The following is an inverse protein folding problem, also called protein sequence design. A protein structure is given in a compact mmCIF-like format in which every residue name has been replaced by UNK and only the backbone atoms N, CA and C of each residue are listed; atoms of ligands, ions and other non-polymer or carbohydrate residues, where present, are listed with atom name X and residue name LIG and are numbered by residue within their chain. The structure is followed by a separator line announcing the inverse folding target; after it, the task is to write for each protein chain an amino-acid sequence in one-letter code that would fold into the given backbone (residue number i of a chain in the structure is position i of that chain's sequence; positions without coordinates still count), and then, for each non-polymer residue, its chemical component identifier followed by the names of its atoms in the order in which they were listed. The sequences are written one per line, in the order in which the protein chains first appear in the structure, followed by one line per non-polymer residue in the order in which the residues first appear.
data_IF_846756978716
#
_entry.id   IF_846756978716
#
_cell.length_a   1.000
_cell.length_b   1.000
_cell.length_c   1.000
_cell.angle_alpha   90.00
_cell.angle_beta   90.00
_cell.angle_gamma   90.00
#
_symmetry.space_group_name_H-M   'P 1'
#
loop_
_entity.id
_entity.type
_entity.pdbx_description
1 polymer ?
#
# COMPACT_ATOMS: atom_id res chain seq x y z
N UNK A 1 8.46 -50.98 -19.49
CA UNK A 1 9.56 -51.51 -17.85
C UNK A 1 10.70 -50.81 -17.62
N UNK A 2 11.11 -49.72 -16.70
CA UNK A 2 9.94 -49.51 -15.55
C UNK A 2 11.03 -48.37 -14.81
N UNK A 3 10.16 -47.35 -14.13
CA UNK A 3 10.85 -46.76 -12.89
C UNK A 3 9.83 -46.32 -12.19
N UNK A 4 8.70 -47.03 -11.68
CA UNK A 4 8.06 -46.15 -10.78
C UNK A 4 8.88 -46.77 -9.73
N UNK A 5 9.74 -45.92 -8.83
CA UNK A 5 10.66 -46.19 -7.59
C UNK A 5 10.09 -45.63 -6.65
N UNK A 6 9.51 -46.63 -5.61
CA UNK A 6 8.77 -46.42 -4.60
C UNK A 6 9.48 -45.45 -3.52
N UNK A 7 8.71 -44.16 -3.47
CA UNK A 7 9.70 -43.49 -2.25
C UNK A 7 9.60 -44.09 -1.01
N UNK A 8 10.69 -44.13 -0.75
CA UNK A 8 11.05 -44.87 0.60
C UNK A 8 9.96 -44.86 1.76
N UNK A 9 8.84 -45.26 1.95
CA UNK A 9 7.70 -45.00 2.90
C UNK A 9 8.56 -44.41 4.44
N UNK A 10 9.50 -44.35 4.79
CA UNK A 10 10.54 -44.09 5.79
C UNK A 10 10.55 -42.85 5.75
N UNK A 11 10.95 -41.97 4.32
CA UNK A 11 10.86 -40.46 3.79
C UNK A 11 9.67 -39.85 4.23
N UNK A 12 8.37 -40.72 4.18
CA UNK A 12 7.24 -39.44 4.08
C UNK A 12 6.53 -39.61 5.93
N UNK A 13 7.52 -40.43 6.92
CA UNK A 13 7.05 -40.35 8.35
C UNK A 13 8.54 -39.33 9.08
N UNK A 14 9.59 -39.74 8.39
CA UNK A 14 11.03 -39.12 8.86
C UNK A 14 10.85 -37.22 8.96
N UNK A 15 9.69 -36.78 7.98
CA UNK A 15 10.36 -35.50 7.91
C UNK A 15 8.99 -35.04 8.35
N UNK A 16 8.80 -34.68 9.70
CA UNK A 16 7.96 -33.71 9.99
C UNK A 16 7.35 -32.10 9.60
N UNK A 17 6.92 -32.26 8.31
CA UNK A 17 6.63 -31.12 7.37
C UNK A 17 5.51 -30.30 8.31
N UNK A 18 4.77 -30.37 9.56
CA UNK A 18 4.51 -29.45 10.10
C UNK A 18 5.26 -28.79 11.03
N UNK A 19 6.28 -29.10 11.25
CA UNK A 19 7.19 -28.81 12.12
C UNK A 19 8.46 -28.17 11.01
N UNK A 20 8.54 -28.18 9.85
CA UNK A 20 9.13 -27.86 8.74
C UNK A 20 8.23 -26.66 8.27
N UNK A 21 6.46 -26.64 7.96
CA UNK A 21 6.21 -25.44 7.86
C UNK A 21 6.13 -24.43 8.69
N UNK A 22 6.06 -24.75 10.21
CA UNK A 22 5.80 -24.07 11.69
C UNK A 22 7.24 -23.60 11.56
N UNK A 23 8.07 -24.47 11.05
CA UNK A 23 9.97 -23.39 11.26
C UNK A 23 10.38 -22.84 9.62
N UNK A 24 9.51 -22.99 9.05
CA UNK A 24 10.03 -21.47 7.86
C UNK A 24 8.60 -20.29 7.96
N UNK A 25 7.77 -20.61 8.56
CA UNK A 25 6.48 -19.34 8.91
C UNK A 25 7.35 -18.78 10.65
N UNK A 26 8.33 -19.39 11.63
CA UNK A 26 8.48 -19.16 12.56
C UNK A 26 10.32 -18.46 12.40
N UNK A 27 10.71 -19.42 11.55
CA UNK A 27 12.46 -19.72 11.49
C UNK A 27 13.23 -18.35 10.90
N UNK A 28 12.17 -16.91 10.77
CA UNK A 28 12.98 -15.51 10.92
C UNK A 28 12.40 -15.07 12.38
N UNK A 29 13.49 -15.07 13.36
CA UNK A 29 13.55 -14.97 15.07
C UNK A 29 12.28 -13.97 15.27
N UNK A 30 12.17 -12.77 14.22
CA UNK A 30 11.03 -11.97 14.66
C UNK A 30 10.13 -11.36 13.74
N UNK A 31 9.78 -12.43 12.35
CA UNK A 31 8.84 -11.75 11.60
C UNK A 31 7.64 -12.18 12.02
N UNK A 32 7.08 -10.71 12.30
CA UNK A 32 5.30 -10.71 12.45
C UNK A 32 4.57 -9.95 11.31
N UNK A 33 3.50 -10.42 11.15
CA UNK A 33 3.14 -9.89 9.90
C UNK A 33 2.80 -8.27 10.05
N UNK A 34 3.17 -7.20 11.28
CA UNK A 34 2.79 -6.35 11.46
C UNK A 34 4.39 -5.64 10.91
N UNK A 35 5.81 -6.64 10.51
CA UNK A 35 7.27 -6.08 10.35
C UNK A 35 7.53 -6.65 8.48
N UNK A 36 6.32 -7.65 8.05
CA UNK A 36 6.77 -8.68 6.85
C UNK A 36 6.42 -7.24 5.85
N UNK A 37 6.82 -7.36 4.64
CA UNK A 37 6.79 -6.29 3.72
C UNK A 37 5.70 -6.69 2.81
N UNK A 38 4.28 -5.68 2.79
CA UNK A 38 3.39 -6.23 2.11
C UNK A 38 3.57 -6.24 1.10
N UNK A 39 2.79 -7.61 0.01
CA UNK A 39 2.82 -8.27 -1.15
C UNK A 39 1.34 -9.30 -1.27
N UNK A 40 1.50 -9.60 -2.88
CA UNK A 40 0.69 -10.64 -3.19
C UNK A 40 0.23 -11.65 -2.37
N UNK A 41 1.86 -12.28 -2.08
CA UNK A 41 1.73 -13.62 -1.19
C UNK A 41 1.53 -13.51 0.03
N UNK A 42 2.25 -12.04 0.55
CA UNK A 42 1.42 -11.67 2.29
C UNK A 42 0.15 -11.77 2.31
N UNK A 43 -0.27 -11.25 1.42
CA UNK A 43 -1.95 -10.89 1.20
C UNK A 43 -2.41 -12.36 1.43
N UNK A 44 -1.70 -13.60 0.61
CA UNK A 44 -2.11 -14.69 0.82
C UNK A 44 -1.95 -15.44 2.58
N UNK A 45 -0.53 -15.29 2.67
CA UNK A 45 -0.13 -15.52 4.07
C UNK A 45 -1.07 -15.13 5.36
N UNK A 46 -1.04 -14.06 5.49
CA UNK A 46 -1.93 -13.17 6.24
C UNK A 46 -3.99 -13.68 6.68
N UNK A 47 -4.55 -14.01 5.24
CA UNK A 47 -5.19 -14.29 5.34
C UNK A 47 -5.69 -15.66 5.75
N UNK A 48 -4.98 -16.82 5.27
CA UNK A 48 -4.69 -18.02 5.35
C UNK A 48 -4.40 -18.40 6.98
N UNK A 49 -3.58 -17.26 7.68
CA UNK A 49 -3.20 -17.50 9.23
C UNK A 49 -4.16 -16.77 9.73
N UNK A 50 -4.81 -15.82 9.29
CA UNK A 50 -5.79 -15.29 10.05
C UNK A 50 -7.33 -15.75 10.27
N UNK A 51 -7.38 -17.06 9.43
CA UNK A 51 -8.67 -17.29 9.08
C UNK A 51 -9.58 -18.38 10.20
N UNK A 52 -8.86 -18.14 11.41
CA UNK A 52 -10.24 -19.02 12.32
C UNK A 52 -9.10 -17.54 13.61
N UNK A 53 -10.18 -16.97 13.97
CA UNK A 53 -9.65 -15.65 14.98
C UNK A 53 -9.44 -15.92 16.34
N UNK A 54 -10.33 -16.82 17.10
CA UNK A 54 -10.36 -17.42 18.07
C UNK A 54 -8.86 -18.05 18.43
N UNK A 55 -8.81 -18.30 17.56
CA UNK A 55 -6.93 -19.21 17.65
C UNK A 55 -5.77 -18.50 18.02
N UNK A 56 -6.10 -17.13 17.80
CA UNK A 56 -5.44 -16.06 17.82
C UNK A 56 -4.91 -15.48 18.98
N UNK A 57 -3.83 -15.05 19.64
CA UNK A 57 -3.61 -14.30 21.00
C UNK A 57 -4.07 -12.62 21.14
N UNK A 58 -4.07 -11.86 21.67
CA UNK A 58 -4.48 -10.66 21.67
C UNK A 58 -3.34 -9.62 20.55
N UNK A 59 -1.90 -10.08 21.27
CA UNK A 59 -1.15 -9.70 20.46
C UNK A 59 -0.68 -9.92 18.85
N UNK A 60 -1.40 -11.09 18.37
CA UNK A 60 -1.23 -11.73 17.32
C UNK A 60 -2.48 -11.02 16.58
N UNK A 61 -3.36 -10.61 17.38
CA UNK A 61 -5.08 -9.69 16.68
C UNK A 61 -4.35 -8.54 16.63
N UNK A 62 -3.42 -8.10 17.21
CA UNK A 62 -3.03 -6.48 16.85
C UNK A 62 -1.99 -6.49 15.81
N UNK A 63 -1.28 -7.48 16.15
CA UNK A 63 -0.34 -7.65 14.69
C UNK A 63 -0.75 -8.20 13.64
N UNK A 64 -1.40 -8.61 13.46
CA UNK A 64 -2.72 -9.39 11.75
C UNK A 64 -3.36 -7.45 11.49
N UNK A 65 -4.20 -6.61 12.32
CA UNK A 65 -4.46 -5.73 12.65
C UNK A 65 -3.53 -4.80 11.91
N UNK A 66 -2.37 -4.71 12.35
CA UNK A 66 -1.05 -4.00 11.67
C UNK A 66 -0.39 -4.62 10.31
N UNK A 67 -0.82 -5.59 10.33
CA UNK A 67 -0.56 -6.60 8.95
C UNK A 67 -1.61 -5.93 7.72
N UNK A 68 -2.58 -5.82 8.03
CA UNK A 68 -3.67 -5.46 7.32
C UNK A 68 -4.12 -3.73 6.54
N UNK A 69 -3.38 -3.63 7.77
CA UNK A 69 -3.44 -1.79 7.72
C UNK A 69 -2.01 -1.58 5.82
N UNK A 70 -1.40 -2.46 6.55
CA UNK A 70 0.23 -2.26 5.55
C UNK A 70 -0.28 -2.65 4.39
N UNK A 71 -0.91 -3.88 3.91
CA UNK A 71 -1.56 -4.43 3.26
C UNK A 71 -2.53 -3.63 2.48
N UNK A 72 -3.79 -3.05 2.66
CA UNK A 72 -4.50 -1.82 2.25
C UNK A 72 -3.76 -0.97 1.62
N UNK A 73 -2.61 -0.32 2.49
CA UNK A 73 -1.46 1.22 1.87
C UNK A 73 -0.72 0.21 0.61
N UNK A 74 -0.24 -0.70 0.74
CA UNK A 74 0.50 -1.60 -0.28
C UNK A 74 -0.83 -1.31 -1.89
N UNK A 75 -1.76 -2.17 -1.49
CA UNK A 75 -2.91 -2.14 -2.52
C UNK A 75 -3.09 -1.12 -3.02
N UNK A 76 -3.74 0.05 -2.37
CA UNK A 76 -3.84 1.16 -2.51
C UNK A 76 -2.74 2.12 -3.35
N UNK A 77 -1.60 1.57 -2.91
CA UNK A 77 -0.02 2.45 -4.00
C UNK A 77 0.05 1.84 -5.00
N UNK A 78 -0.64 0.07 -5.07
CA UNK A 78 -0.26 -0.02 -6.71
C UNK A 78 -1.26 0.29 -7.40
N UNK A 79 -2.50 0.72 -7.01
CA UNK A 79 -3.99 1.12 -7.44
C UNK A 79 -3.30 2.46 -8.10
N UNK A 80 -2.98 3.54 -7.47
CA UNK A 80 -2.26 4.41 -7.55
C UNK A 80 -1.61 4.76 -8.99
N UNK A 81 -0.43 4.04 -8.89
CA UNK A 81 0.59 3.58 -10.01
C UNK A 81 -0.73 3.05 -11.66
N UNK A 82 -1.29 2.27 -11.45
CA UNK A 82 -2.33 1.85 -12.38
C UNK A 82 -2.70 3.25 -12.68
N UNK A 83 -3.73 3.97 -11.87
CA UNK A 83 -4.41 5.09 -12.11
C UNK A 83 -3.49 5.91 -12.69
N UNK A 84 -1.80 6.44 -12.09
CA UNK A 84 -1.52 7.30 -12.61
C UNK A 84 -0.86 6.26 -14.57
N UNK A 85 -0.89 5.90 -14.90
CA UNK A 85 -0.40 4.92 -15.85
C UNK A 85 -1.65 5.45 -17.20
N UNK A 86 -3.27 5.46 -16.35
CA UNK A 86 -4.04 5.46 -17.04
C UNK A 86 -4.25 6.76 -17.43
N UNK A 87 -4.06 7.64 -16.49
CA UNK A 87 -3.99 9.27 -17.05
C UNK A 87 -2.95 9.22 -18.16
N UNK A 88 -1.93 8.84 -18.12
CA UNK A 88 -0.83 9.30 -18.54
C UNK A 88 -1.30 9.16 -19.90
N UNK A 89 -1.92 7.62 -20.52
CA UNK A 89 -2.67 7.28 -21.98
C UNK A 89 -3.49 8.12 -22.44
N UNK A 90 -4.03 9.00 -21.33
CA UNK A 90 -5.47 10.07 -22.24
C UNK A 90 -5.03 11.10 -21.60
N UNK A 91 -4.00 11.93 -22.54
CA UNK A 91 -3.62 13.50 -22.04
C UNK A 91 -5.02 14.30 -22.41
N UNK A 92 -5.24 15.04 -21.28
CA UNK A 92 -6.07 15.66 -21.23
C UNK A 92 -5.98 17.04 -22.59
N UNK A 93 -7.05 17.31 -23.48
CA UNK A 93 -6.73 18.19 -24.87
C UNK A 93 -8.14 19.07 -24.79
N UNK A 94 -8.57 18.99 -23.29
CA UNK A 94 -9.75 20.45 -23.01
C UNK A 94 -9.38 21.80 -22.18
N UNK A 95 -8.74 22.87 -23.04
CA UNK A 95 -8.45 24.54 -22.83
C UNK A 95 -9.37 24.83 -21.67
N UNK A 96 -11.02 23.76 -21.70
CA UNK A 96 -11.83 24.55 -20.64
C UNK A 96 -11.77 24.10 -19.44
N UNK A 97 -10.84 23.30 -18.68
CA UNK A 97 -11.01 22.66 -17.82
C UNK A 97 -9.40 23.11 -16.72
N UNK A 98 -9.12 24.69 -17.15
CA UNK A 98 -8.15 25.42 -16.78
C UNK A 98 -8.83 26.31 -15.33
N UNK A 99 -9.56 25.51 -14.66
CA UNK A 99 -10.18 25.53 -13.48
C UNK A 99 -8.99 25.81 -12.26
N UNK A 100 -7.64 25.49 -12.44
CA UNK A 100 -6.38 25.83 -11.58
C UNK A 100 -5.10 26.33 -12.62
N UNK A 101 -4.52 26.70 -12.11
CA UNK A 101 -3.24 27.55 -12.39
C UNK A 101 -2.35 26.30 -12.86
N UNK A 102 -2.59 24.89 -13.46
CA UNK A 102 -2.50 23.85 -14.01
C UNK A 102 -2.95 23.32 -15.03
N UNK A 103 -2.78 23.19 -16.29
CA UNK A 103 -3.94 22.64 -17.70
C UNK A 103 -4.15 21.19 -16.49
N UNK A 104 -4.99 20.56 -16.91
CA UNK A 104 -5.47 19.52 -16.54
C UNK A 104 -5.36 18.12 -17.44
N UNK A 105 -4.24 17.90 -17.10
CA UNK A 105 -3.59 17.11 -17.68
C UNK A 105 -4.19 15.45 -18.28
N UNK A 106 -5.22 15.44 -17.41
CA UNK A 106 -5.99 14.17 -17.16
C UNK A 106 -6.95 14.53 -18.41
N UNK A 107 -7.57 13.36 -19.45
CA UNK A 107 -8.67 13.59 -20.53
C UNK A 107 -9.69 13.45 -19.91
N UNK A 108 -10.96 14.32 -19.91
CA UNK A 108 -12.28 15.13 -19.66
C UNK A 108 -13.13 14.01 -19.42
N UNK A 109 -13.01 12.52 -19.83
CA UNK A 109 -14.01 11.28 -19.22
C UNK A 109 -13.38 10.42 -18.54
N UNK A 110 -11.89 10.74 -18.23
CA UNK A 110 -11.30 9.46 -17.44
C UNK A 110 -11.79 9.73 -16.13
N UNK A 111 -12.14 10.64 -15.73
CA UNK A 111 -12.76 10.47 -14.00
C UNK A 111 -14.07 10.02 -14.04
N UNK A 112 -14.89 10.00 -15.34
CA UNK A 112 -16.13 9.42 -15.39
C UNK A 112 -15.77 7.55 -15.33
N UNK A 113 -14.81 7.27 -16.55
CA UNK A 113 -14.57 5.68 -16.42
C UNK A 113 -14.19 4.96 -15.08
N UNK A 114 -13.58 5.96 -14.44
CA UNK A 114 -12.62 5.31 -12.95
C UNK A 114 -13.73 5.70 -12.01
N UNK A 115 -14.87 6.38 -12.32
CA UNK A 115 -16.32 6.70 -11.13
C UNK A 115 -17.25 5.56 -11.56
N UNK A 116 -17.24 4.93 -12.64
CA UNK A 116 -18.19 4.15 -12.93
C UNK A 116 -17.53 2.26 -12.17
N UNK A 117 -15.95 2.98 -12.56
CA UNK A 117 -15.56 1.13 -12.26
C UNK A 117 -15.42 1.15 -10.92
N UNK A 118 -15.27 2.16 -10.21
CA UNK A 118 -15.17 2.03 -8.39
C UNK A 118 -16.34 2.38 -7.63
N UNK A 119 -17.69 2.64 -8.83
CA UNK A 119 -18.99 3.05 -7.99
C UNK A 119 -18.35 4.56 -6.68
N UNK A 120 -17.75 5.26 -7.86
CA UNK A 120 -17.15 6.07 -6.72
C UNK A 120 -18.37 7.90 -7.68
N UNK A 121 -18.34 8.35 -7.00
CA UNK A 121 -18.71 10.04 -7.48
C UNK A 121 -17.80 10.73 -8.43
N UNK A 122 -18.13 11.22 -9.65
CA UNK A 122 -16.99 11.79 -10.58
C UNK A 122 -15.60 12.67 -10.07
N UNK A 123 -16.04 13.38 -9.08
CA UNK A 123 -15.41 14.53 -8.00
C UNK A 123 -14.07 13.69 -7.55
N UNK A 124 -14.87 12.65 -6.69
CA UNK A 124 -13.82 11.60 -5.91
C UNK A 124 -13.04 10.68 -6.88
N UNK A 125 -13.06 10.24 -8.17
CA UNK A 125 -12.28 9.43 -8.71
C UNK A 125 -11.57 10.53 -9.65
N UNK A 126 -11.87 11.72 -9.56
CA UNK A 126 -11.14 12.93 -10.12
C UNK A 126 -10.22 13.30 -9.18
N UNK A 127 -10.17 13.47 -7.85
CA UNK A 127 -9.15 13.84 -6.70
C UNK A 127 -8.18 12.67 -6.70
N UNK A 128 -8.88 11.50 -6.78
CA UNK A 128 -7.83 10.32 -6.87
C UNK A 128 -7.01 10.18 -8.02
N UNK A 129 -7.52 10.19 -9.43
CA UNK A 129 -6.51 10.17 -10.40
C UNK A 129 -5.24 11.39 -10.19
N UNK A 130 -5.85 12.63 -9.90
CA UNK A 130 -5.02 13.34 -9.59
C UNK A 130 -3.90 13.69 -8.83
N UNK A 131 -4.22 12.42 -7.58
CA UNK A 131 -3.36 12.23 -6.66
C UNK A 131 -2.45 11.36 -7.00
N UNK A 132 -2.94 10.58 -7.65
CA UNK A 132 -1.94 9.42 -8.33
C UNK A 132 -0.82 10.04 -9.15
N UNK A 133 -1.90 10.68 -10.26
CA UNK A 133 -0.35 11.50 -10.77
C UNK A 133 0.96 11.93 -10.04
N UNK A 134 0.11 13.20 -9.18
CA UNK A 134 1.17 13.61 -8.03
C UNK A 134 2.37 12.80 -7.62
N UNK A 135 1.68 11.26 -6.91
CA UNK A 135 2.70 10.56 -6.68
C UNK A 135 3.54 9.88 -7.25
N UNK A 136 2.95 9.29 -8.51
CA UNK A 136 3.57 8.83 -9.56
C UNK A 136 4.95 10.24 -10.20
N UNK A 137 5.09 11.11 -10.11
CA UNK A 137 5.06 12.07 -11.40
C UNK A 137 6.09 13.51 -10.32
N UNK A 138 5.72 13.22 -9.19
CA UNK A 138 6.19 14.29 -8.15
C UNK A 138 6.50 13.87 -7.22
N UNK A 139 5.74 12.92 -6.29
CA UNK A 139 6.16 12.61 -5.10
C UNK A 139 7.04 10.48 -5.32
N UNK A 140 7.72 10.56 -5.88
CA UNK A 140 7.91 9.15 -6.06
C UNK A 140 8.53 8.11 -4.95
N UNK A 141 9.14 8.83 -3.94
CA UNK A 141 9.76 8.23 -2.59
C UNK A 141 8.40 8.12 -1.82
N UNK A 142 7.72 8.54 -1.77
CA UNK A 142 6.01 9.20 -0.98
C UNK A 142 5.71 7.58 -1.52
N UNK A 143 5.11 7.23 -2.52
CA UNK A 143 4.36 6.36 -3.58
C UNK A 143 5.18 4.92 -3.06
N UNK A 144 6.72 4.99 -3.30
CA UNK A 144 7.73 3.81 -2.86
C UNK A 144 7.68 3.41 -1.16
N UNK A 145 7.86 4.30 -0.28
CA UNK A 145 7.47 3.82 1.15
C UNK A 145 5.87 3.45 1.43
N UNK A 146 4.74 3.80 0.58
CA UNK A 146 3.48 3.58 0.49
C UNK A 146 3.20 2.16 0.29
N UNK A 147 4.24 1.83 -0.56
CA UNK A 147 4.46 0.64 -1.27
C UNK A 147 4.71 -0.59 -0.22
N UNK A 148 5.92 0.12 0.63
CA UNK A 148 6.41 -0.93 1.28
C UNK A 148 5.91 -0.81 2.69
N UNK A 149 4.34 -0.53 3.09
CA UNK A 149 3.65 -0.28 4.21
C UNK A 149 4.20 0.32 5.13
N UNK A 150 5.06 1.69 4.77
CA UNK A 150 6.12 2.00 5.84
C UNK A 150 4.98 3.48 5.87
N UNK A 151 3.97 4.19 5.31
CA UNK A 151 3.36 5.01 5.25
C UNK A 151 2.01 4.48 5.35
N UNK A 152 1.07 5.01 6.18
CA UNK A 152 -0.57 4.95 6.28
C UNK A 152 -1.07 6.01 5.16
N UNK A 153 -2.71 6.00 4.84
CA UNK A 153 -3.23 6.17 3.78
C UNK A 153 -3.62 7.72 4.59
N UNK A 154 -3.47 7.71 5.55
CA UNK A 154 -3.71 9.69 6.21
C UNK A 154 -2.52 10.73 6.10
N UNK A 155 -1.02 10.00 5.98
CA UNK A 155 -0.14 10.56 5.89
C UNK A 155 0.36 10.86 4.09
N UNK A 156 -0.36 10.19 3.10
CA UNK A 156 0.46 10.03 2.25
C UNK A 156 -0.90 11.34 1.43
N UNK A 157 -2.07 11.48 1.86
CA UNK A 157 -3.37 11.96 1.70
C UNK A 157 -2.47 13.51 2.28
N UNK A 158 -2.37 13.67 3.68
CA UNK A 158 -1.79 15.00 3.81
C UNK A 158 -0.13 15.56 3.53
N UNK A 159 0.28 14.39 2.46
CA UNK A 159 1.60 15.11 2.40
C UNK A 159 0.88 15.75 0.44
N UNK A 160 0.22 14.64 -0.37
CA UNK A 160 -0.29 15.01 -1.34
C UNK A 160 -1.18 16.34 -1.11
N UNK A 161 -1.84 16.66 -0.33
CA UNK A 161 -2.91 17.91 -0.26
C UNK A 161 -1.98 19.41 0.19
N UNK A 162 -0.72 19.01 1.38
CA UNK A 162 -0.05 19.51 1.16
C UNK A 162 1.43 20.61 0.46
N UNK A 163 1.26 19.59 -0.62
CA UNK A 163 2.39 19.23 -1.87
C UNK A 163 1.26 20.00 -3.24
N UNK A 164 0.00 20.10 -3.02
CA UNK A 164 -0.44 19.99 -4.42
C UNK A 164 -0.47 21.14 -5.31
N UNK A 165 -0.71 22.60 -4.40
CA UNK A 165 -0.42 23.58 -5.13
C UNK A 165 1.35 24.07 -5.45
N UNK A 166 2.32 23.74 -4.72
CA UNK A 166 3.63 23.78 -4.89
C UNK A 166 4.28 23.52 -6.67
N UNK A 167 5.12 24.61 -6.75
CA UNK A 167 5.98 24.14 -7.99
C UNK A 167 6.85 22.76 -7.30
N UNK A 168 6.84 21.32 -8.63
CA UNK A 168 7.54 20.35 -8.54
C UNK A 168 8.74 20.57 -7.30
N UNK A 169 9.63 21.29 -7.77
CA UNK A 169 10.68 21.26 -7.12
C UNK A 169 10.58 21.39 -5.59
N UNK A 170 9.61 22.88 -5.51
CA UNK A 170 9.45 22.95 -3.61
C UNK A 170 8.76 21.94 -2.93
N UNK A 171 7.80 21.06 -4.16
CA UNK A 171 7.10 19.83 -3.44
C UNK A 171 8.15 18.75 -3.09
N UNK A 172 8.96 18.54 -4.03
CA UNK A 172 9.54 17.04 -3.82
C UNK A 172 10.38 17.51 -2.67
N UNK A 173 11.11 18.92 -1.99
CA UNK A 173 12.01 19.56 -0.99
C UNK A 173 10.73 19.43 0.46
N UNK A 174 10.16 19.96 0.42
CA UNK A 174 8.96 19.82 1.27
C UNK A 174 8.27 18.04 2.03
N UNK A 175 8.32 17.03 0.50
CA UNK A 175 8.95 15.31 0.65
C UNK A 175 9.55 15.15 1.42
N UNK A 176 10.84 15.33 1.03
CA UNK A 176 12.14 14.83 1.77
C UNK A 176 12.25 15.08 3.38
N UNK A 177 11.65 16.82 3.31
CA UNK A 177 12.15 17.00 4.85
C UNK A 177 10.99 16.36 5.63
N UNK A 178 9.70 16.10 5.29
CA UNK A 178 8.45 15.17 6.08
C UNK A 178 8.85 13.45 5.96
N UNK A 179 9.72 13.60 5.16
CA UNK A 179 10.15 12.09 5.17
C UNK A 179 11.78 11.74 6.05
N UNK A 180 12.13 12.65 6.05
CA UNK A 180 13.46 12.45 7.19
C UNK A 180 12.94 12.91 8.37
N UNK A 181 11.65 13.57 9.06
CA UNK A 181 11.50 13.43 10.01
C UNK A 181 10.45 12.54 11.01
N UNK A 182 11.28 11.40 11.86
CA UNK A 182 10.58 10.65 12.34
C UNK A 182 9.08 11.15 12.61
N UNK A 183 8.31 10.18 12.72
CA UNK A 183 7.10 10.19 13.04
C UNK A 183 6.60 10.43 14.93
N UNK A 184 6.68 12.18 14.79
CA UNK A 184 6.04 12.55 15.87
C UNK A 184 5.04 11.84 16.74
N UNK A 185 5.43 11.09 17.69
CA UNK A 185 4.21 10.32 18.25
C UNK A 185 3.73 11.47 19.08
N UNK A 186 2.56 11.77 19.12
CA UNK A 186 1.43 12.67 19.58
C UNK A 186 1.95 12.62 21.11
N UNK A 187 2.61 13.54 21.36
CA UNK A 187 2.77 13.95 22.55
C UNK A 187 2.04 13.79 23.56
N UNK A 188 2.36 12.40 24.49
CA UNK A 188 1.13 12.35 25.88
C UNK A 188 1.35 13.53 26.27
N UNK A 189 0.14 14.01 26.66
CA UNK A 189 -0.32 14.71 27.37
C UNK A 189 -0.07 15.12 28.62
N UNK A 190 1.00 16.50 28.93
CA UNK A 190 1.59 16.77 29.86
C UNK A 190 0.06 17.46 30.49
N UNK A 191 -0.44 16.41 31.53
CA UNK A 191 -1.41 16.81 32.35
C UNK A 191 -0.82 17.90 33.12
N UNK A 192 -0.72 19.61 33.37
CA UNK A 192 -0.68 20.28 34.10
C UNK A 192 -1.38 20.41 35.64
N UNK A 193 -0.54 20.65 36.51
CA UNK A 193 -0.60 20.59 38.02
C UNK A 193 -2.19 20.98 38.38
#
# INVERSE_FOLDING_TARGET
MGVDEPVEPELEDAVDWASLEHELRTGVEDRTWGNTVPSGLFALEIDADTSVEAGLSDEQLIDAVVGFERLTGWAQARQARLLAEFARRRPGDDPTMLASDKACTIGKFAPDEVGLALKQARMTAKARLGRSVQLEQVLPETLALWQRGRLDERRVTAICDTTHYLPVEKARAVQQRVLDRPPTRPSANSRPP
#
